data_IF_098636372260
#
_entry.id   IF_098636372260
#
_cell.length_a   1.000
_cell.length_b   1.000
_cell.length_c   1.000
_cell.angle_alpha   90.00
_cell.angle_beta   90.00
_cell.angle_gamma   90.00
#
_symmetry.space_group_name_H-M   'P 1'
#
loop_
_entity.id
_entity.type
_entity.pdbx_description
1 polymer ?
#
# COMPACT_ATOMS: atom_id res chain seq x y z
N UNK A 1 -3.33 22.28 6.19
CA UNK A 1 -2.12 22.52 5.89
C UNK A 1 -1.78 21.15 4.46
N UNK A 2 -1.39 21.46 3.46
CA UNK A 2 -1.53 20.34 2.29
C UNK A 2 -0.83 18.64 2.29
N UNK A 3 -1.85 17.87 2.62
CA UNK A 3 -1.31 16.11 2.41
C UNK A 3 -0.10 16.78 1.06
N UNK A 4 0.93 16.73 0.90
CA UNK A 4 1.99 17.05 -0.39
C UNK A 4 2.69 15.69 -0.18
N UNK A 5 1.70 14.52 -1.12
CA UNK A 5 2.72 13.60 -2.02
C UNK A 5 2.44 13.89 -3.38
N UNK A 6 3.66 13.52 -3.52
CA UNK A 6 4.09 14.06 -5.56
C UNK A 6 3.15 12.89 -6.30
N UNK A 7 2.07 13.06 -6.54
CA UNK A 7 0.96 11.92 -7.67
C UNK A 7 2.14 11.45 -8.37
N UNK A 8 2.92 12.61 -9.33
CA UNK A 8 3.80 12.57 -10.68
C UNK A 8 4.96 11.85 -10.37
N UNK A 9 5.31 11.25 -9.27
CA UNK A 9 5.90 10.52 -8.27
C UNK A 9 4.84 8.90 -7.89
N UNK A 10 4.31 9.11 -8.24
CA UNK A 10 3.97 7.41 -7.61
C UNK A 10 3.77 7.72 -6.12
N UNK A 11 3.58 9.46 -5.24
CA UNK A 11 3.43 9.22 -3.72
C UNK A 11 2.26 9.57 -3.48
N UNK A 12 1.51 9.01 -2.62
CA UNK A 12 0.49 9.45 -1.39
C UNK A 12 1.01 9.39 -0.07
N UNK A 13 0.23 10.76 0.26
CA UNK A 13 0.88 11.19 1.89
C UNK A 13 -0.59 10.96 2.54
N UNK A 14 0.28 10.67 3.79
CA UNK A 14 -1.78 10.65 4.85
C UNK A 14 -1.15 10.42 6.33
N UNK A 15 -2.18 10.85 7.55
CA UNK A 15 -1.76 11.36 8.59
C UNK A 15 -2.65 9.92 9.78
N UNK A 16 -1.58 10.00 10.75
CA UNK A 16 -2.46 9.08 11.57
C UNK A 16 -2.01 9.91 13.08
N UNK A 17 -3.06 10.12 13.62
CA UNK A 17 -2.58 11.23 15.07
C UNK A 17 -1.89 12.32 14.39
N UNK A 18 -0.59 11.84 15.25
CA UNK A 18 0.52 13.21 14.87
C UNK A 18 1.46 12.55 13.65
N UNK A 19 1.65 11.67 13.50
CA UNK A 19 2.34 10.93 12.39
C UNK A 19 1.76 11.27 10.90
N UNK A 20 3.55 11.48 10.08
CA UNK A 20 2.62 10.94 8.58
C UNK A 20 3.38 10.48 8.30
N UNK A 21 2.76 9.83 6.91
CA UNK A 21 3.34 8.03 6.51
C UNK A 21 3.02 8.51 4.90
N UNK A 22 3.92 7.88 3.96
CA UNK A 22 4.04 7.62 2.53
C UNK A 22 3.88 6.71 2.45
N UNK A 23 3.10 6.46 1.24
CA UNK A 23 2.65 5.60 0.43
C UNK A 23 3.92 5.54 -0.90
N UNK A 24 4.33 4.84 -1.42
CA UNK A 24 5.15 4.88 -2.65
C UNK A 24 5.40 3.84 -3.40
N UNK A 25 4.21 3.87 -4.23
CA UNK A 25 4.16 3.35 -5.78
C UNK A 25 5.50 3.62 -6.87
N UNK A 26 6.71 3.22 -6.23
CA UNK A 26 7.81 3.47 -7.17
C UNK A 26 7.50 2.03 -7.99
N UNK A 27 8.36 1.96 -9.25
CA UNK A 27 8.84 1.18 -10.00
C UNK A 27 9.15 0.12 -9.19
N UNK A 28 10.33 0.24 -8.12
CA UNK A 28 10.76 -0.93 -7.28
C UNK A 28 9.66 -1.81 -6.79
N UNK A 29 8.03 -0.65 -5.87
CA UNK A 29 7.28 -1.06 -5.10
C UNK A 29 6.08 -1.87 -6.19
N UNK A 30 5.98 -1.71 -7.42
CA UNK A 30 5.29 -2.52 -8.53
C UNK A 30 6.06 -3.63 -8.79
N UNK A 31 7.22 -4.04 -8.80
CA UNK A 31 8.40 -4.96 -9.02
C UNK A 31 7.96 -6.39 -7.62
N UNK A 32 7.88 -5.18 -6.95
CA UNK A 32 7.69 -6.10 -5.17
C UNK A 32 6.16 -6.86 -5.38
N UNK A 33 5.11 -5.85 -6.11
CA UNK A 33 3.97 -6.53 -6.36
C UNK A 33 4.04 -7.64 -7.32
N UNK A 34 4.38 -7.45 -8.32
CA UNK A 34 4.73 -9.11 -9.19
C UNK A 34 5.05 -10.08 -8.22
N UNK A 35 6.35 -9.61 -7.95
CA UNK A 35 7.15 -10.80 -6.88
C UNK A 35 6.37 -11.57 -5.75
N UNK A 36 5.31 -10.57 -5.07
CA UNK A 36 4.69 -11.26 -3.90
C UNK A 36 3.24 -12.19 -4.45
N UNK A 37 3.12 -11.60 -5.47
CA UNK A 37 1.91 -12.11 -6.57
C UNK A 37 2.06 -13.14 -7.37
N UNK A 38 3.05 -13.37 -7.79
CA UNK A 38 4.13 -14.10 -8.68
C UNK A 38 2.98 -14.01 -10.13
N UNK A 39 3.31 -12.92 -10.38
CA UNK A 39 2.90 -11.51 -11.60
C UNK A 39 3.29 -11.92 -12.48
N UNK A 40 2.93 -12.05 -13.84
CA UNK A 40 3.56 -12.05 -15.10
C UNK A 40 4.31 -10.43 -15.21
N UNK A 41 3.08 -9.33 -15.32
CA UNK A 41 3.02 -8.34 -15.20
C UNK A 41 2.33 -7.23 -14.31
N UNK A 42 2.60 -6.54 -14.23
CA UNK A 42 1.63 -5.27 -13.08
C UNK A 42 0.47 -5.54 -13.80
N UNK A 43 -0.38 -5.72 -15.26
CA UNK A 43 -1.62 -5.61 -15.22
C UNK A 43 -2.24 -6.96 -14.62
N UNK A 44 -1.71 -7.73 -14.30
CA UNK A 44 -2.34 -9.11 -13.78
C UNK A 44 -3.11 -8.23 -12.41
N UNK A 45 -2.40 -7.17 -11.87
CA UNK A 45 -3.29 -7.05 -10.34
C UNK A 45 -4.33 -7.01 -10.39
N UNK A 46 -5.08 -6.25 -11.10
CA UNK A 46 -6.31 -5.74 -11.50
C UNK A 46 -6.99 -6.99 -11.61
N UNK A 47 -6.57 -8.55 -11.90
CA UNK A 47 -7.34 -9.42 -11.67
C UNK A 47 -7.34 -10.09 -10.34
N UNK A 48 -6.11 -9.61 -9.48
CA UNK A 48 -6.03 -10.12 -8.32
C UNK A 48 -6.89 -9.60 -7.38
N UNK A 49 -7.36 -8.30 -7.57
CA UNK A 49 -7.98 -7.17 -6.90
C UNK A 49 -9.61 -7.42 -7.60
N UNK A 50 -9.75 -7.47 -8.31
CA UNK A 50 -11.14 -7.76 -8.53
C UNK A 50 -12.13 -9.12 -8.35
N UNK A 51 -11.48 -9.98 -7.65
CA UNK A 51 -11.80 -11.34 -6.84
C UNK A 51 -12.18 -11.16 -5.64
N UNK A 52 -12.58 -10.42 -4.91
CA UNK A 52 -13.02 -10.01 -3.60
C UNK A 52 -11.81 -10.52 -2.68
N UNK A 53 -10.32 -9.57 -3.10
CA UNK A 53 -9.36 -10.00 -2.34
C UNK A 53 -9.06 -10.45 -0.70
N UNK A 54 -8.38 -11.18 -0.49
CA UNK A 54 -8.58 -11.28 0.71
C UNK A 54 -7.72 -10.51 1.91
N UNK A 55 -8.21 -10.09 3.10
CA UNK A 55 -7.99 -8.89 4.13
C UNK A 55 -6.09 -9.24 3.57
N UNK A 56 -5.80 -10.63 3.84
CA UNK A 56 -4.41 -10.95 3.59
C UNK A 56 -3.46 -10.12 2.46
N UNK A 57 -4.02 -10.10 1.30
CA UNK A 57 -3.97 -9.62 0.02
C UNK A 57 -3.63 -8.13 0.03
N UNK A 58 -5.04 -7.36 0.50
CA UNK A 58 -4.78 -6.40 0.89
C UNK A 58 -3.90 -5.80 1.77
N UNK A 59 -3.77 -6.25 2.67
CA UNK A 59 -2.24 -5.84 3.56
C UNK A 59 -0.81 -6.26 3.16
N UNK A 60 -0.69 -7.07 2.32
CA UNK A 60 0.41 -7.30 1.29
C UNK A 60 0.48 -6.13 1.12
N UNK A 61 -0.25 -5.82 -0.17
CA UNK A 61 0.05 -4.51 -1.44
C UNK A 61 0.00 -3.24 -0.17
N UNK A 62 -0.81 -3.20 1.13
CA UNK A 62 -0.62 -1.72 1.71
C UNK A 62 1.15 -1.64 2.46
N UNK A 63 1.43 -3.04 2.72
CA UNK A 63 2.59 -3.38 3.04
C UNK A 63 4.06 -2.88 2.10
N UNK A 64 3.54 -3.23 0.62
CA UNK A 64 4.45 -2.86 -0.27
C UNK A 64 4.66 -1.45 -0.35
N UNK A 65 3.09 -1.07 -0.30
CA UNK A 65 3.30 0.89 -0.60
C UNK A 65 3.92 1.48 0.14
N UNK A 66 4.17 0.80 1.62
CA UNK A 66 4.91 1.40 2.42
C UNK A 66 6.46 1.08 3.12
N UNK A 67 6.77 0.17 2.03
CA UNK A 67 8.44 -0.33 2.52
C UNK A 67 9.45 0.67 1.92
N UNK A 68 8.88 0.94 0.59
CA UNK A 68 10.04 1.90 -0.18
C UNK A 68 10.46 3.59 0.75
N UNK A 69 9.24 3.77 1.55
CA UNK A 69 9.89 4.74 2.51
C UNK A 69 9.47 4.49 4.15
N UNK A 70 9.69 2.59 4.38
CA UNK A 70 9.97 2.12 5.60
C UNK A 70 10.21 0.57 5.00
N UNK A 71 11.71 0.48 4.76
CA UNK A 71 12.04 -0.87 4.75
C UNK A 71 11.86 -1.99 5.45
N UNK A 72 12.05 -2.00 6.59
CA UNK A 72 11.63 -2.75 7.72
C UNK A 72 10.48 -3.49 7.88
N UNK A 73 9.19 -2.62 7.41
CA UNK A 73 7.84 -2.83 7.66
C UNK A 73 7.65 -4.14 7.46
N UNK A 74 7.03 -5.08 8.67
CA UNK A 74 6.19 -6.46 8.47
C UNK A 74 4.96 -6.23 8.13
N UNK A 75 4.45 -7.38 7.64
CA UNK A 75 2.99 -7.74 7.14
C UNK A 75 2.23 -7.18 8.94
N UNK A 76 2.82 -7.17 9.94
CA UNK A 76 2.16 -7.12 11.42
C UNK A 76 1.71 -5.54 11.52
N UNK A 77 2.62 -4.98 11.29
CA UNK A 77 2.92 -3.62 11.71
C UNK A 77 2.13 -3.17 10.39
N UNK A 78 1.92 -3.45 8.95
CA UNK A 78 1.65 -2.96 8.18
C UNK A 78 -0.49 -3.25 8.68
N UNK A 79 -0.78 -4.32 9.21
CA UNK A 79 -2.17 -4.36 9.98
C UNK A 79 -2.55 -3.35 11.00
N UNK A 80 -1.49 -3.37 11.70
CA UNK A 80 -1.63 -2.58 12.73
C UNK A 80 -1.75 -0.43 12.22
N UNK A 81 -0.79 -0.34 11.56
CA UNK A 81 -1.36 0.87 10.69
C UNK A 81 -2.62 1.22 9.61
N UNK A 82 -3.37 -0.19 9.02
CA UNK A 82 -4.75 -0.24 9.02
C UNK A 82 -5.41 -0.06 9.98
N UNK A 83 -5.52 -0.71 10.82
CA UNK A 83 -5.98 -0.14 12.14
C UNK A 83 -6.28 0.83 12.37
N UNK A 84 -4.90 1.52 12.48
CA UNK A 84 -5.18 3.00 13.38
C UNK A 84 -5.62 4.03 12.12
N UNK A 85 -5.44 3.58 11.10
CA UNK A 85 -6.42 4.27 9.47
C UNK A 85 -8.17 4.80 10.34
N UNK A 86 -8.44 3.53 10.43
CA UNK A 86 -9.73 2.91 10.75
C UNK A 86 -10.48 2.16 9.89
N UNK A 87 -9.24 1.02 9.86
CA UNK A 87 -9.71 -0.15 9.52
C UNK A 87 -9.58 -0.36 7.39
N UNK A 88 -10.45 -1.41 7.39
CA UNK A 88 -10.23 -1.94 5.87
C UNK A 88 -10.81 -0.38 5.11
N UNK A 89 -12.01 -0.33 5.00
CA UNK A 89 -12.61 0.66 3.52
C UNK A 89 -11.57 1.65 3.81
N UNK A 90 -11.32 2.55 5.06
CA UNK A 90 -10.13 3.52 4.75
C UNK A 90 -9.34 2.90 4.35
N UNK A 91 -8.39 1.64 4.47
CA UNK A 91 -7.35 1.84 3.80
C UNK A 91 -7.04 1.58 2.73
N UNK A 92 -8.20 0.51 1.89
CA UNK A 92 -8.72 0.18 1.06
C UNK A 92 -8.74 1.45 -0.21
N UNK A 93 -8.91 2.84 0.17
CA UNK A 93 -9.73 4.14 -0.27
C UNK A 93 -7.68 4.85 -0.44
N UNK A 94 -7.15 4.24 0.13
CA UNK A 94 -5.71 5.26 0.03
C UNK A 94 -4.65 4.15 -0.88
N UNK A 95 -4.94 2.73 -1.14
CA UNK A 95 -4.32 1.86 -2.45
C UNK A 95 -4.63 1.76 -3.83
N UNK A 96 -6.15 2.25 -3.77
CA UNK A 96 -7.13 2.02 -5.19
C UNK A 96 -7.55 3.35 -5.51
#
# INVERSE_FOLDING_TARGET
>A
MTAGANLQRGQLGFEIGNDRWIFAFTTNALCAVEEEFDLKDISELETVLSKSPSLRTIRKLFRIGLTDCQPEMTDHEAGAIMEAVGGLKPSLELIM
#
